data_IF_517503461675
#
_entry.id   IF_517503461675
#
_cell.length_a   1.000
_cell.length_b   1.000
_cell.length_c   1.000
_cell.angle_alpha   90.00
_cell.angle_beta   90.00
_cell.angle_gamma   90.00
#
_symmetry.space_group_name_H-M   'P 1'
#
loop_
_entity.id
_entity.type
_entity.pdbx_description
1 polymer ?
#
# COMPACT_ATOMS: atom_id res chain seq x y z
N UNK A 1 -17.79 4.67 10.70
CA UNK A 1 -16.63 4.37 11.40
C UNK A 1 -15.50 5.48 11.56
N UNK A 2 -15.13 5.37 13.00
CA UNK A 2 -14.43 5.99 13.72
C UNK A 2 -13.17 4.82 14.20
N UNK A 3 -11.86 5.48 14.01
CA UNK A 3 -10.70 4.31 14.41
C UNK A 3 -9.69 5.29 15.49
N UNK A 4 -9.73 5.02 16.61
CA UNK A 4 -8.76 5.73 17.53
C UNK A 4 -7.23 5.51 17.32
N UNK A 5 -6.71 6.75 17.20
CA UNK A 5 -5.06 7.03 16.70
C UNK A 5 -4.42 7.50 18.49
N UNK A 6 -3.71 6.00 18.62
CA UNK A 6 -2.69 6.30 20.09
C UNK A 6 -1.66 7.04 19.54
N UNK A 7 -1.11 7.38 18.35
CA UNK A 7 -0.02 8.36 17.87
C UNK A 7 -0.04 9.67 17.08
N UNK A 8 0.40 10.44 17.07
CA UNK A 8 0.11 11.86 16.08
C UNK A 8 0.62 11.05 14.32
N UNK A 9 1.54 10.27 14.42
CA UNK A 9 2.06 9.28 12.65
C UNK A 9 1.21 8.13 12.60
N UNK A 10 1.71 8.01 11.49
CA UNK A 10 1.16 6.73 10.88
C UNK A 10 -0.73 6.21 10.87
N UNK A 11 -1.13 7.35 10.22
CA UNK A 11 -2.83 7.57 9.96
C UNK A 11 -3.18 6.98 8.87
N UNK A 12 -2.25 6.28 7.79
CA UNK A 12 -2.35 5.62 6.46
C UNK A 12 -3.34 6.82 6.09
N UNK A 13 -4.42 6.05 5.53
CA UNK A 13 -5.74 7.31 4.92
C UNK A 13 -6.03 7.15 3.47
N UNK A 14 -5.33 6.47 2.66
CA UNK A 14 -5.73 5.85 1.32
C UNK A 14 -7.33 5.24 1.64
N UNK A 15 -8.32 6.13 0.57
CA UNK A 15 -9.11 5.58 -0.19
C UNK A 15 -9.67 5.43 -1.10
N UNK A 16 -9.49 4.01 -1.94
CA UNK A 16 -10.31 3.71 -3.60
C UNK A 16 -11.48 2.85 -3.60
N UNK A 17 -12.36 3.12 -4.41
CA UNK A 17 -12.99 1.82 -4.75
C UNK A 17 -12.16 0.66 -5.26
N UNK A 18 -12.76 -0.63 -5.25
CA UNK A 18 -12.05 -1.61 -5.70
C UNK A 18 -12.97 -1.96 -6.66
N UNK A 19 -12.43 -3.40 -7.84
CA UNK A 19 -12.63 -3.53 -9.29
C UNK A 19 -14.19 -4.10 -8.70
N UNK A 20 -14.76 -4.44 -7.60
CA UNK A 20 -15.32 -5.13 -6.84
C UNK A 20 -16.93 -4.37 -5.99
N UNK A 21 -16.44 -3.03 -6.40
CA UNK A 21 -17.39 -2.07 -5.74
C UNK A 21 -17.16 -1.46 -3.99
N UNK A 22 -16.52 -2.21 -3.39
CA UNK A 22 -16.47 -1.98 -2.35
C UNK A 22 -15.53 -0.69 -1.90
N UNK A 23 -15.55 -0.18 -0.40
CA UNK A 23 -14.25 0.95 -0.75
C UNK A 23 -13.44 0.36 0.36
N UNK A 24 -12.17 0.29 0.10
CA UNK A 24 -10.91 -0.21 0.27
C UNK A 24 -10.08 1.06 1.21
N UNK A 25 -9.69 0.93 2.18
CA UNK A 25 -9.25 1.99 3.36
C UNK A 25 -7.82 1.00 3.90
N UNK A 26 -6.78 2.04 3.61
CA UNK A 26 -5.36 2.02 4.32
C UNK A 26 -5.27 2.90 5.44
N UNK A 27 -4.90 1.60 6.27
CA UNK A 27 -4.73 2.54 8.00
C UNK A 27 -3.65 2.35 8.40
N UNK A 28 -2.30 2.54 8.86
CA UNK A 28 -1.21 2.44 9.69
C UNK A 28 -1.35 2.17 10.91
N UNK A 29 -0.43 1.49 11.66
CA UNK A 29 -0.49 0.80 12.67
C UNK A 29 -0.48 1.95 13.87
N UNK A 30 -0.88 3.19 13.69
CA UNK A 30 -0.95 4.09 14.56
C UNK A 30 0.05 4.55 15.68
N UNK A 31 1.52 3.97 14.80
CA UNK A 31 2.60 4.15 16.11
C UNK A 31 2.40 3.69 17.79
N UNK A 32 3.41 3.77 18.88
CA UNK A 32 4.32 4.58 18.28
C UNK A 32 5.48 3.86 17.40
N UNK A 33 6.68 4.25 16.96
CA UNK A 33 8.09 3.52 16.57
C UNK A 33 7.64 2.03 17.05
N UNK A 34 8.20 0.98 16.08
CA UNK A 34 8.04 -0.43 16.71
C UNK A 34 6.77 -0.88 16.84
N UNK A 35 5.34 -0.38 16.39
CA UNK A 35 4.35 -0.98 17.18
C UNK A 35 4.97 -1.80 18.52
N UNK A 36 4.75 -1.04 19.37
CA UNK A 36 4.99 -1.91 20.63
C UNK A 36 3.86 -2.86 21.28
N UNK A 37 2.66 -2.08 20.60
CA UNK A 37 1.42 -2.64 21.20
C UNK A 37 0.71 -3.90 20.12
N UNK A 38 1.75 -4.00 18.86
CA UNK A 38 1.25 -5.49 18.48
C UNK A 38 0.07 -4.98 17.51
N UNK A 39 -0.52 -3.44 17.08
CA UNK A 39 -1.53 -3.63 16.79
C UNK A 39 -1.48 -4.12 14.60
N UNK A 40 -0.79 -3.73 14.50
CA UNK A 40 -0.86 -4.76 12.72
C UNK A 40 -1.05 -6.37 12.92
N UNK A 41 -0.43 -6.70 13.79
CA UNK A 41 -0.88 -7.95 13.82
C UNK A 41 -2.11 -8.62 14.75
N UNK A 42 -2.62 -7.71 15.57
CA UNK A 42 -4.06 -8.21 16.23
C UNK A 42 -4.92 -7.54 15.34
N UNK A 43 -6.10 -8.86 15.32
CA UNK A 43 -7.15 -8.45 14.41
C UNK A 43 -8.49 -7.80 15.25
N UNK A 44 -8.42 -7.66 16.52
CA UNK A 44 -9.37 -6.94 17.55
C UNK A 44 -9.31 -5.24 16.90
N UNK A 45 -8.01 -4.67 16.29
CA UNK A 45 -8.05 -3.76 16.15
C UNK A 45 -7.69 -3.22 14.54
N UNK A 46 -8.59 -1.97 14.00
CA UNK A 46 -8.55 -1.41 12.85
C UNK A 46 -6.86 -0.92 11.99
N UNK A 47 -5.94 -1.13 13.17
CA UNK A 47 -4.84 -0.47 12.40
C UNK A 47 -3.66 -1.19 12.16
N UNK A 48 -2.97 -1.16 10.96
CA UNK A 48 -1.62 -1.25 10.25
C UNK A 48 -2.48 -2.70 9.34
N UNK A 49 -3.68 -2.35 8.57
CA UNK A 49 -4.36 -2.95 7.96
C UNK A 49 -4.81 -2.30 6.44
N UNK A 50 -5.54 -2.94 5.75
CA UNK A 50 -6.60 -2.52 4.81
C UNK A 50 -7.47 -3.50 4.82
N UNK A 51 -8.47 -2.46 5.20
CA UNK A 51 -9.82 -2.44 5.43
C UNK A 51 -11.09 -2.34 4.29
N UNK A 52 -11.69 -3.45 4.39
CA UNK A 52 -12.76 -3.23 3.14
C UNK A 52 -14.32 -3.28 3.49
N UNK A 53 -15.09 -2.39 3.28
CA UNK A 53 -16.97 -2.16 4.04
C UNK A 53 -17.43 -2.18 2.33
N UNK A 54 -18.89 -2.65 2.58
CA UNK A 54 -19.78 -2.05 1.33
C UNK A 54 -20.48 -0.48 2.30
N UNK A 55 -20.32 0.34 1.24
CA UNK A 55 -21.01 1.50 1.66
C UNK A 55 -22.59 1.81 0.81
N UNK A 56 -22.93 0.83 0.73
CA UNK A 56 -23.87 0.66 -0.61
C UNK A 56 -25.34 -0.09 0.52
N UNK A 57 -24.96 -1.11 1.85
CA UNK A 57 -25.36 -2.03 2.57
C UNK A 57 -25.10 -1.26 4.11
N UNK A 58 -25.98 -1.40 4.88
CA UNK A 58 -25.85 -0.71 7.00
C UNK A 58 -25.74 -2.13 7.13
N UNK A 59 -24.82 -2.40 8.18
CA UNK A 59 -25.40 -3.91 8.77
C UNK A 59 -25.98 -3.66 10.50
N UNK A 60 -26.69 -4.23 11.22
CA UNK A 60 -27.43 -3.23 12.43
C UNK A 60 -26.59 -2.84 13.55
N UNK A 61 -25.44 -2.84 13.30
CA UNK A 61 -24.28 -1.96 14.12
C UNK A 61 -23.52 -0.81 13.42
N UNK A 62 -23.72 -0.55 12.25
CA UNK A 62 -23.01 0.28 11.43
C UNK A 62 -23.38 0.95 10.21
N UNK A 63 -23.21 1.90 9.99
CA UNK A 63 -23.31 2.95 8.60
C UNK A 63 -22.84 2.27 7.33
N UNK A 64 -22.69 1.11 7.15
CA UNK A 64 -21.67 0.44 5.98
C UNK A 64 -22.28 -0.84 6.39
N UNK A 65 -21.71 -2.11 5.26
CA UNK A 65 -22.02 -3.35 5.34
C UNK A 65 -20.66 -3.98 5.34
N UNK A 66 -20.59 -4.82 6.17
CA UNK A 66 -19.19 -6.76 6.14
C UNK A 66 -19.65 -7.44 4.97
N UNK A 67 -18.47 -6.67 3.71
CA UNK A 67 -18.68 -7.84 2.78
C UNK A 67 -18.66 -9.13 3.25
N UNK A 68 -19.54 -9.87 2.67
CA UNK A 68 -19.80 -11.55 3.36
C UNK A 68 -18.51 -12.55 3.14
N UNK A 69 -17.70 -12.07 1.52
CA UNK A 69 -16.65 -12.86 1.69
C UNK A 69 -15.34 -12.01 1.99
N UNK A 70 -15.29 -10.78 3.24
CA UNK A 70 -13.92 -10.48 3.67
C UNK A 70 -13.29 -11.81 4.62
N UNK A 71 -12.20 -11.84 4.84
CA UNK A 71 -11.51 -12.98 5.09
C UNK A 71 -11.59 -13.49 6.23
N UNK A 72 -12.11 -12.81 7.25
CA UNK A 72 -12.17 -12.89 8.61
C UNK A 72 -13.64 -12.57 9.16
N UNK A 73 -14.48 -13.42 8.51
CA UNK A 73 -15.68 -12.64 9.07
C UNK A 73 -16.63 -13.80 9.84
N UNK A 74 -16.11 -14.99 9.26
CA UNK A 74 -16.48 -16.40 10.17
C UNK A 74 -15.35 -16.73 11.63
N UNK A 75 -14.45 -16.28 11.96
CA UNK A 75 -14.06 -16.23 13.04
C UNK A 75 -15.18 -15.93 14.26
N UNK A 76 -14.52 -17.14 15.09
CA UNK A 76 -15.90 -17.57 16.14
C UNK A 76 -15.38 -16.28 17.13
N UNK A 77 -14.50 -15.56 17.02
CA UNK A 77 -13.72 -14.69 18.00
C UNK A 77 -14.45 -13.62 18.03
N UNK A 78 -15.12 -13.31 18.73
CA UNK A 78 -16.06 -12.17 18.76
C UNK A 78 -15.16 -10.01 18.65
N UNK A 79 -14.01 -10.70 19.02
CA UNK A 79 -13.18 -9.55 18.74
C UNK A 79 -12.26 -9.04 17.68
N UNK A 80 -12.51 -9.85 16.81
CA UNK A 80 -12.15 -9.75 15.32
C UNK A 80 -13.04 -8.70 14.46
N UNK A 81 -12.10 -8.10 14.10
CA UNK A 81 -12.78 -6.72 13.31
C UNK A 81 -13.15 -7.37 12.01
N UNK A 82 -14.50 -7.40 11.43
CA UNK A 82 -14.63 -7.76 9.96
C UNK A 82 -14.44 -7.42 9.16
N UNK A 83 -13.98 -5.73 9.15
CA UNK A 83 -13.62 -4.67 8.24
C UNK A 83 -12.21 -5.57 7.51
N UNK A 84 -11.58 -6.04 8.32
CA UNK A 84 -10.41 -6.54 8.02
C UNK A 84 -10.03 -7.18 6.75
N UNK A 85 -9.39 -6.48 5.76
CA UNK A 85 -9.18 -7.39 4.53
C UNK A 85 -8.06 -7.74 4.42
N UNK A 86 -6.46 -6.92 4.67
CA UNK A 86 -5.16 -7.52 4.59
C UNK A 86 -4.72 -6.73 5.82
N UNK A 87 -3.70 -7.83 6.88
CA UNK A 87 -3.08 -7.59 7.98
C UNK A 87 -2.09 -7.06 8.10
N UNK A 88 -0.83 -6.79 8.91
CA UNK A 88 0.34 -6.98 8.90
C UNK A 88 1.12 -5.37 8.33
N UNK A 89 0.54 -4.50 8.13
CA UNK A 89 0.94 -3.28 7.47
C UNK A 89 1.43 -2.32 8.27
N UNK A 90 2.40 -1.43 8.04
CA UNK A 90 2.97 -0.84 8.52
C UNK A 90 2.30 1.10 8.33
N UNK A 91 2.50 1.57 7.69
CA UNK A 91 1.99 2.15 6.97
C UNK A 91 1.71 2.58 5.38
N UNK A 92 0.73 2.01 5.03
CA UNK A 92 0.29 1.92 3.80
C UNK A 92 -0.71 2.91 3.45
N UNK A 93 0.58 4.40 2.73
CA UNK A 93 0.52 5.14 2.11
C UNK A 93 -0.60 5.93 1.21
N UNK A 94 0.32 5.13 -0.21
CA UNK A 94 -0.96 5.32 -1.39
C UNK A 94 -1.47 3.96 -1.55
N UNK A 95 -2.04 3.32 -2.13
CA UNK A 95 -2.91 2.45 -2.92
C UNK A 95 -3.21 2.49 -4.47
N UNK A 96 -2.94 1.76 -5.21
CA UNK A 96 -4.00 1.58 -6.59
C UNK A 96 -4.09 0.72 -6.87
N UNK A 97 -5.44 0.06 -7.27
CA UNK A 97 -5.81 -1.39 -8.37
C UNK A 97 -5.13 -0.91 -9.86
N UNK A 98 -4.18 -1.79 -10.18
CA UNK A 98 -4.27 -1.94 -11.79
C UNK A 98 -5.73 -2.28 -12.13
N UNK A 99 -6.06 -1.50 -13.04
CA UNK A 99 -7.49 -1.69 -13.89
C UNK A 99 -6.98 -2.88 -14.50
N UNK A 100 -6.26 -3.58 -14.95
CA UNK A 100 -6.28 -4.86 -15.87
C UNK A 100 -6.07 -6.49 -15.01
N UNK A 101 -5.36 -6.02 -13.84
CA UNK A 101 -5.03 -7.29 -13.43
C UNK A 101 -6.08 -7.83 -12.04
N UNK A 102 -5.76 -6.68 -11.67
CA UNK A 102 -7.41 -6.23 -10.33
C UNK A 102 -6.33 -6.22 -9.49
N UNK A 103 -4.56 -6.69 -9.32
CA UNK A 103 -4.12 -6.42 -8.36
C UNK A 103 -3.61 -5.10 -7.77
N UNK A 104 -3.93 -5.34 -6.13
CA UNK A 104 -4.08 -4.04 -5.34
C UNK A 104 -2.26 -3.25 -4.78
N UNK A 105 -1.76 -2.84 -5.58
CA UNK A 105 -0.40 -2.43 -5.07
C UNK A 105 -0.63 -0.95 -3.99
N UNK A 106 0.66 -1.22 -3.02
CA UNK A 106 0.85 -0.56 -1.72
C UNK A 106 1.98 0.04 -2.04
N UNK A 107 2.65 1.19 -1.77
CA UNK A 107 3.83 1.66 -0.88
C UNK A 107 3.91 2.16 0.34
N UNK A 108 4.13 1.33 1.37
CA UNK A 108 4.33 0.85 2.51
C UNK A 108 5.65 1.08 3.36
N UNK A 109 5.14 2.53 4.05
CA UNK A 109 5.99 2.84 4.46
C UNK A 109 7.07 2.44 5.79
N UNK A 110 8.02 2.18 5.35
CA UNK A 110 8.70 0.95 6.36
C UNK A 110 9.44 1.93 7.77
N UNK A 111 10.02 1.83 9.07
CA UNK A 111 10.69 2.00 9.84
C UNK A 111 12.08 2.99 9.97
N UNK A 112 12.62 1.38 10.08
CA UNK A 112 14.33 1.65 10.15
C UNK A 112 15.07 1.34 9.05
N UNK A 113 14.88 0.09 8.17
CA UNK A 113 15.64 -0.04 7.05
C UNK A 113 15.14 0.14 5.65
N UNK A 114 14.30 -0.31 5.80
CA UNK A 114 13.93 -0.27 4.38
C UNK A 114 12.25 0.40 4.03
N UNK A 115 11.86 0.82 2.77
CA UNK A 115 10.28 1.57 2.19
C UNK A 115 10.29 0.05 1.36
N UNK A 116 9.23 -0.06 1.14
CA UNK A 116 8.53 -1.29 0.49
C UNK A 116 7.46 -1.18 -0.85
N UNK A 117 7.37 -2.12 -1.76
CA UNK A 117 6.74 -2.26 -2.93
C UNK A 117 6.05 -3.28 -2.77
N UNK A 118 4.42 -3.67 -2.53
CA UNK A 118 3.61 -4.99 -2.41
C UNK A 118 2.65 -4.38 -2.94
N UNK A 119 2.12 -6.09 -3.25
CA UNK A 119 1.06 -6.65 -3.76
C UNK A 119 0.24 -7.27 -3.12
N UNK A 120 -0.83 -6.82 -2.69
CA UNK A 120 -1.80 -7.98 -1.45
C UNK A 120 -3.03 -7.81 -1.91
N UNK A 121 -3.38 -9.48 -1.07
CA UNK A 121 -4.80 -10.34 -1.49
C UNK A 121 -5.06 -10.05 -0.23
N UNK A 122 -6.44 -10.84 -0.07
CA UNK A 122 -8.13 -11.05 0.96
C UNK A 122 -6.85 -12.14 1.61
N UNK A 123 -6.51 -11.56 3.04
CA UNK A 123 -6.50 -12.67 4.04
C UNK A 123 -5.19 -12.39 4.30
N UNK A 124 -4.19 -11.91 3.46
CA UNK A 124 -2.95 -12.13 3.81
C UNK A 124 -2.17 -11.28 4.82
N UNK A 125 -0.83 -11.51 5.31
CA UNK A 125 -0.35 -10.86 6.63
C UNK A 125 0.76 -10.51 5.69
N UNK A 126 1.17 -8.92 6.12
CA UNK A 126 2.72 -8.67 5.26
C UNK A 126 3.49 -8.59 6.46
N UNK A 127 2.93 -9.09 7.93
CA UNK A 127 4.08 -9.51 8.68
C UNK A 127 4.95 -8.16 9.58
N UNK A 128 4.66 -6.94 9.40
CA UNK A 128 4.76 -5.84 10.18
C UNK A 128 4.27 -6.36 11.44
N UNK A 129 4.55 -6.13 12.57
CA UNK A 129 6.49 -6.30 12.84
C UNK A 129 7.49 -7.04 13.05
N UNK A 130 6.79 -7.96 12.83
CA UNK A 130 7.96 -9.09 12.44
C UNK A 130 9.00 -9.22 11.49
N UNK A 131 8.60 -8.32 10.40
CA UNK A 131 9.36 -8.44 8.98
C UNK A 131 9.73 -6.87 8.42
N UNK A 132 10.80 -6.22 8.05
CA UNK A 132 11.22 -4.86 7.84
C UNK A 132 11.17 -5.83 6.19
N UNK A 133 11.09 -5.53 5.29
CA UNK A 133 11.20 -5.74 3.79
C UNK A 133 11.50 -7.39 4.22
N UNK A 134 12.71 -7.62 3.32
CA UNK A 134 12.55 -9.14 3.25
C UNK A 134 13.62 -9.55 4.88
N UNK A 135 13.68 -8.74 5.64
CA UNK A 135 14.11 -9.20 6.75
C UNK A 135 13.31 -9.37 8.08
N UNK A 136 14.16 -10.31 8.98
CA UNK A 136 13.42 -10.26 10.28
C UNK A 136 13.59 -8.92 11.05
N UNK A 137 12.67 -8.49 11.77
CA UNK A 137 13.09 -7.06 12.18
C UNK A 137 12.61 -7.12 13.80
N UNK A 138 11.24 -8.19 14.39
CA UNK A 138 10.90 -8.13 15.53
C UNK A 138 11.11 -10.07 15.65
N UNK A 139 10.84 -10.84 16.68
CA UNK A 139 10.10 -12.05 17.30
C UNK A 139 8.94 -11.65 18.17
N UNK A 140 8.61 -10.10 18.10
CA UNK A 140 7.70 -10.44 19.57
C UNK A 140 6.23 -11.02 19.64
N UNK A 141 5.96 -10.41 18.27
CA UNK A 141 4.63 -10.92 17.61
C UNK A 141 4.50 -12.15 16.68
N UNK A 142 5.76 -12.53 16.23
CA UNK A 142 5.75 -13.92 15.49
C UNK A 142 4.61 -15.09 16.21
N UNK A 143 4.06 -15.14 14.94
CA UNK A 143 3.18 -16.97 15.36
C UNK A 143 4.18 -17.81 14.66
N UNK A 144 4.03 -18.62 15.09
CA UNK A 144 4.73 -20.05 14.02
C UNK A 144 4.32 -20.34 13.17
N UNK A 145 2.97 -20.61 13.31
CA UNK A 145 2.46 -21.21 11.70
C UNK A 145 1.99 -20.41 11.04
N UNK A 146 1.96 -19.22 10.96
CA UNK A 146 1.40 -17.94 10.25
C UNK A 146 2.37 -18.15 9.20
N UNK A 147 2.09 -17.55 7.87
CA UNK A 147 2.34 -16.93 7.09
C UNK A 147 2.49 -15.59 6.23
N UNK A 148 3.91 -15.18 6.21
CA UNK A 148 3.90 -14.21 6.13
C UNK A 148 4.33 -13.41 4.81
N UNK A 149 3.73 -12.32 3.64
CA UNK A 149 3.96 -12.26 2.78
C UNK A 149 4.67 -11.38 2.44
N UNK A 150 5.89 -11.72 1.80
CA UNK A 150 7.12 -10.52 1.53
C UNK A 150 6.72 -9.45 0.66
N UNK A 151 7.41 -8.07 0.48
CA UNK A 151 7.15 -7.61 -0.58
C UNK A 151 7.39 -7.78 -1.75
N UNK A 152 7.31 -6.94 -2.74
CA UNK A 152 8.01 -7.19 -4.01
C UNK A 152 9.08 -6.68 -4.43
N UNK A 153 9.23 -5.64 -3.82
CA UNK A 153 10.72 -5.15 -3.98
C UNK A 153 10.46 -3.86 -2.32
N UNK A 154 11.82 -4.11 -2.33
CA UNK A 154 12.58 -3.08 -0.90
C UNK A 154 13.83 -2.26 -1.26
N UNK A 155 13.92 -0.94 -0.81
CA UNK A 155 15.17 -0.13 -1.01
C UNK A 155 14.99 0.48 0.46
N UNK A 156 16.73 0.30 0.36
CA UNK A 156 17.20 1.03 1.72
C UNK A 156 17.33 2.68 1.79
N UNK A 157 17.62 3.18 2.69
CA UNK A 157 17.27 4.48 3.53
C UNK A 157 18.34 5.49 2.77
N UNK A 158 19.30 4.89 2.20
CA UNK A 158 19.86 5.44 0.82
C UNK A 158 19.00 6.33 0.12
N UNK A 159 18.34 5.56 -0.36
CA UNK A 159 17.76 5.53 -1.72
C UNK A 159 16.50 6.62 -1.74
N UNK A 160 15.76 6.50 -0.42
CA UNK A 160 14.56 7.16 0.23
C UNK A 160 14.49 6.92 1.54
N UNK A 161 13.26 7.61 2.28
CA UNK A 161 13.10 7.27 3.23
C UNK A 161 11.42 7.30 4.04
N UNK A 162 10.45 7.58 2.85
CA UNK A 162 9.25 7.84 2.86
C UNK A 162 8.27 7.57 1.44
N UNK A 163 8.12 6.34 0.86
CA UNK A 163 7.61 6.05 0.08
C UNK A 163 6.06 6.51 -0.30
N UNK A 164 5.93 6.97 -1.36
CA UNK A 164 4.65 7.70 -1.68
C UNK A 164 3.77 6.35 -2.50
N UNK A 165 4.46 5.68 -2.74
CA UNK A 165 3.89 4.88 -3.40
C UNK A 165 2.83 5.27 -5.17
N UNK A 166 2.11 4.65 -5.93
CA UNK A 166 2.51 5.27 -7.24
C UNK A 166 1.21 4.02 -8.16
N UNK A 167 1.04 4.16 -9.00
CA UNK A 167 0.01 3.22 -10.53
C UNK A 167 0.83 2.66 -11.48
N UNK A 168 -0.09 1.48 -11.85
CA UNK A 168 0.65 0.84 -13.04
C UNK A 168 0.35 1.84 -14.39
N UNK A 169 1.27 2.14 -15.02
CA UNK A 169 1.41 2.83 -15.95
C UNK A 169 0.50 1.94 -17.42
N UNK A 170 -0.47 2.24 -17.96
CA UNK A 170 -1.92 2.16 -18.49
C UNK A 170 -1.64 2.85 -19.98
N UNK A 171 -1.15 4.07 -19.99
CA UNK A 171 -0.95 4.85 -20.62
C UNK A 171 -1.51 4.56 -22.49
N UNK A 172 0.10 4.32 -22.83
CA UNK A 172 0.16 2.89 -24.14
C UNK A 172 0.24 1.97 -23.86
N UNK A 173 -0.19 1.51 -25.11
CA UNK A 173 0.16 -0.49 -25.38
C UNK A 173 1.58 -0.42 -25.92
N UNK A 174 1.78 0.36 -26.51
CA UNK A 174 3.06 0.08 -27.29
C UNK A 174 4.31 0.63 -26.31
N UNK A 175 4.16 1.07 -25.37
CA UNK A 175 5.15 1.67 -24.44
C UNK A 175 5.95 0.43 -23.92
N UNK A 176 7.27 0.58 -23.69
CA UNK A 176 8.15 -0.50 -22.72
C UNK A 176 7.96 -0.43 -21.35
N UNK A 177 7.10 0.89 -20.55
CA UNK A 177 6.46 1.00 -19.93
C UNK A 177 5.27 0.37 -19.13
N UNK A 178 4.35 -0.13 -20.33
CA UNK A 178 2.98 -0.27 -20.39
C UNK A 178 3.01 -2.15 -19.34
N UNK A 179 2.20 -1.72 -18.16
CA UNK A 179 2.46 -2.68 -17.29
C UNK A 179 3.66 -2.40 -16.55
N UNK A 180 4.61 -1.51 -16.38
CA UNK A 180 5.09 -1.55 -14.96
C UNK A 180 4.24 -0.49 -13.98
N UNK A 181 4.90 -0.86 -13.15
CA UNK A 181 4.46 -0.02 -11.49
C UNK A 181 5.01 1.04 -11.33
N UNK A 182 5.21 2.15 -11.49
CA UNK A 182 5.90 3.52 -11.32
C UNK A 182 5.05 4.33 -9.91
N UNK A 183 6.44 4.52 -9.15
CA UNK A 183 6.14 4.65 -7.91
C UNK A 183 7.33 5.99 -7.20
N UNK A 184 6.68 6.85 -6.47
CA UNK A 184 8.35 7.62 -5.73
C UNK A 184 8.24 7.56 -4.67
N UNK A 185 9.59 7.97 -4.02
CA UNK A 185 9.82 8.80 -2.98
C UNK A 185 9.35 10.24 -2.38
N UNK A 186 8.89 10.49 -1.29
CA UNK A 186 8.31 12.12 -0.80
C UNK A 186 9.82 12.82 -0.72
N UNK A 187 10.75 12.31 0.17
CA UNK A 187 12.05 13.04 0.79
C UNK A 187 12.84 13.11 -0.64
N UNK A 188 13.17 11.88 -1.31
CA UNK A 188 14.09 11.52 -2.65
C UNK A 188 13.65 11.93 -3.71
N UNK A 189 12.38 11.97 -4.04
CA UNK A 189 11.72 12.10 -4.92
C UNK A 189 12.21 11.61 -5.83
N UNK A 190 12.96 10.47 -6.25
CA UNK A 190 12.87 9.46 -6.99
C UNK A 190 11.65 8.74 -7.42
N UNK A 191 11.97 8.27 -8.92
CA UNK A 191 11.07 7.95 -9.44
C UNK A 191 11.71 6.62 -10.11
N UNK A 192 10.92 5.71 -9.57
CA UNK A 192 10.84 4.15 -9.84
C UNK A 192 9.93 3.52 -11.21
N UNK A 193 10.18 2.52 -12.15
CA UNK A 193 9.50 1.69 -12.82
C UNK A 193 10.06 0.50 -12.30
N UNK A 194 8.97 -0.45 -12.28
CA UNK A 194 9.70 -1.74 -11.71
C UNK A 194 8.20 -2.88 -12.62
N UNK A 195 8.55 -3.97 -12.95
CA UNK A 195 7.63 -5.35 -13.71
C UNK A 195 8.36 -6.51 -12.45
N UNK A 196 6.93 -6.76 -12.36
CA UNK A 196 6.63 -8.41 -11.36
C UNK A 196 6.22 -9.50 -12.69
N UNK A 197 6.85 -10.43 -12.59
CA UNK A 197 5.97 -11.67 -12.50
C UNK A 197 5.59 -12.68 -11.57
N UNK A 198 4.23 -13.07 -11.37
CA UNK A 198 3.54 -13.49 -10.19
C UNK A 198 4.43 -13.19 -8.67
N UNK A 199 4.22 -11.80 -8.58
CA UNK A 199 4.77 -11.09 -7.32
C UNK A 199 6.34 -10.98 -6.78
N UNK A 200 6.91 -11.80 -8.21
CA UNK A 200 8.64 -11.58 -8.33
C UNK A 200 8.99 -10.65 -9.12
N UNK A 201 10.17 -9.87 -8.17
CA UNK A 201 10.68 -8.82 -9.12
C UNK A 201 11.50 -9.01 -10.75
N UNK A 202 11.05 -8.45 -11.52
CA UNK A 202 11.94 -8.79 -13.28
C UNK A 202 12.34 -7.56 -13.42
N UNK A 203 12.10 -6.94 -12.89
CA UNK A 203 12.99 -5.40 -13.47
C UNK A 203 12.65 -4.13 -12.31
N UNK A 204 13.96 -3.44 -12.29
CA UNK A 204 13.47 -1.89 -11.56
C UNK A 204 14.57 -1.23 -11.68
N UNK A 205 14.14 0.09 -12.14
CA UNK A 205 15.09 1.05 -12.32
C UNK A 205 14.79 2.38 -11.89
N UNK A 206 15.45 3.43 -10.96
CA UNK A 206 14.91 4.58 -11.30
C UNK A 206 15.31 5.22 -12.40
N UNK A 207 13.65 6.20 -12.85
CA UNK A 207 13.38 6.37 -14.13
C UNK A 207 13.16 7.98 -14.13
N UNK A 208 14.00 8.39 -12.97
CA UNK A 208 13.66 10.45 -13.32
C UNK A 208 13.72 10.61 -11.69
N UNK A 209 13.90 11.88 -11.45
CA UNK A 209 13.48 12.17 -9.84
C UNK A 209 12.84 13.54 -10.43
N UNK A 210 11.53 13.69 -9.52
CA UNK A 210 10.43 14.79 -9.16
C UNK A 210 10.91 16.48 -9.10
N UNK A 211 10.91 17.50 -9.90
CA UNK A 211 11.26 18.68 -9.40
C UNK A 211 10.64 18.95 -7.82
N UNK A 212 10.42 18.34 -7.22
CA UNK A 212 9.86 18.65 -5.92
C UNK A 212 9.31 17.09 -5.18
N UNK A 213 8.68 17.29 -3.70
CA UNK A 213 8.75 16.09 -3.13
C UNK A 213 7.32 15.72 -3.74
N UNK A 214 7.16 14.56 -3.61
CA UNK A 214 5.72 13.69 -4.30
C UNK A 214 4.87 13.60 -3.46
N UNK A 215 3.90 14.01 -3.29
CA UNK A 215 2.34 14.27 -1.93
C UNK A 215 1.47 13.20 -2.84
N UNK A 216 2.07 12.98 -4.22
CA UNK A 216 0.99 11.66 -4.65
C UNK A 216 1.18 11.48 -6.01
N UNK A 217 -0.18 10.31 -6.41
CA UNK A 217 0.23 10.54 -8.19
C UNK A 217 -1.41 10.59 -8.33
N UNK A 218 -1.53 10.79 -9.52
CA UNK A 218 -2.89 10.16 -10.11
C UNK A 218 -2.78 9.84 -11.67
N UNK A 219 -3.80 9.42 -11.88
CA UNK A 219 -3.85 8.75 -13.36
C UNK A 219 -5.08 9.51 -14.47
N UNK A 220 -5.21 9.61 -15.55
CA UNK A 220 -6.16 10.30 -15.93
C UNK A 220 -6.77 9.00 -17.18
N UNK A 221 -8.10 9.44 -17.74
CA UNK A 221 -9.08 8.04 -18.42
C UNK A 221 -8.20 7.73 -19.67
N UNK A 222 -6.92 8.27 -19.62
CA UNK A 222 -5.96 7.76 -21.35
C UNK A 222 -5.13 6.47 -20.28
N UNK A 223 -4.52 6.62 -18.82
CA UNK A 223 -3.73 5.85 -18.26
C UNK A 223 -3.17 6.39 -18.38
N UNK A 224 -2.53 7.71 -18.29
CA UNK A 224 -1.42 8.97 -18.55
C UNK A 224 -1.10 9.35 -17.01
N UNK A 225 0.17 9.28 -16.47
CA UNK A 225 0.34 9.38 -14.79
C UNK A 225 0.92 10.38 -14.39
N UNK A 226 0.09 11.37 -13.69
CA UNK A 226 0.91 12.62 -13.12
C UNK A 226 1.30 12.74 -11.60
N UNK A 227 1.93 13.58 -11.28
CA UNK A 227 2.45 13.69 -9.96
C UNK A 227 1.78 15.07 -9.44
N UNK A 228 1.57 15.09 -7.72
CA UNK A 228 1.13 16.34 -7.62
C UNK A 228 2.30 16.49 -6.41
N UNK A 229 3.33 17.40 -6.43
CA UNK A 229 4.25 18.09 -5.88
C UNK A 229 4.03 19.26 -4.55
N UNK A 230 4.45 18.59 -3.71
CA UNK A 230 3.93 19.37 -2.35
C UNK A 230 4.56 20.78 -1.58
N UNK A 231 6.00 20.91 -2.44
CA UNK A 231 6.41 22.42 -1.80
C UNK A 231 5.91 23.00 -3.11
N UNK A 232 5.42 23.39 -4.05
CA UNK A 232 4.59 24.25 -4.34
C UNK A 232 3.56 24.20 -5.36
N UNK A 233 2.43 22.92 -5.09
CA UNK A 233 1.39 22.91 -5.31
C UNK A 233 1.13 22.28 -6.65
N UNK A 234 2.32 22.11 -7.63
CA UNK A 234 2.37 21.94 -8.92
C UNK A 234 2.21 20.51 -9.48
N UNK A 235 1.08 20.01 -10.54
CA UNK A 235 0.50 19.03 -11.03
C UNK A 235 1.76 18.77 -12.18
N UNK A 236 2.44 17.59 -12.04
CA UNK A 236 3.24 17.11 -13.14
C UNK A 236 2.66 16.07 -13.77
N UNK A 237 2.71 16.27 -15.60
CA UNK A 237 2.64 14.96 -16.43
C UNK A 237 3.61 14.46 -16.71
N UNK A 238 4.08 13.05 -16.44
CA UNK A 238 5.21 12.14 -16.28
C UNK A 238 4.92 11.68 -18.13
N UNK A 239 5.90 12.50 -18.81
CA UNK A 239 6.22 11.85 -20.10
C UNK A 239 7.40 10.72 -20.48
N UNK A 240 6.85 9.98 -20.88
CA UNK A 240 7.51 8.54 -20.86
C UNK A 240 7.96 8.07 -22.53
N UNK A 241 7.92 9.35 -23.45
CA UNK A 241 7.04 8.65 -24.97
C UNK A 241 8.54 9.09 -25.04
N UNK A 242 9.76 9.70 -24.60
CA UNK A 242 11.10 9.21 -25.20
C UNK A 242 12.39 8.71 -24.70
N UNK A 243 11.63 7.94 -24.05
CA UNK A 243 12.02 6.67 -22.95
C UNK A 243 11.89 5.38 -23.42
N UNK A 244 12.42 4.18 -23.20
CA UNK A 244 12.87 3.16 -23.50
C UNK A 244 12.80 2.78 -21.81
N UNK A 245 12.20 1.53 -21.37
CA UNK A 245 12.29 1.04 -19.84
C UNK A 245 13.43 -0.31 -20.18
N UNK A 246 14.75 -0.15 -20.15
CA UNK A 246 15.86 -1.26 -20.42
C UNK A 246 16.44 -2.12 -19.43
#
# INVERSE_FOLDING_TARGET
MKIKQPADNHNGGTLLFGPDGYLYIGMGDGGPQEDPLGHSQNLSQLLGKILRIDVDQHDANYQYGIPADNPFVDLSDPEVRREIWVVGLREPWRMSFDPITGDLWVGDVGQVRFEEVTIVRSGENHGWNIYEGFEIFSSRYRRDEETYVPPIFTYGREYGISITGGYVFRGNQQSSFYGAYIFGDFESRRIWALKQDQRKLTKIRQIGQAPTRIASFGVDHHGEIYLVGYDNGTIYHLDLSSTHFE
#
